data_IF_552446216096
#
_entry.id   IF_552446216096
#
_cell.length_a   1.000
_cell.length_b   1.000
_cell.length_c   1.000
_cell.angle_alpha   90.00
_cell.angle_beta   90.00
_cell.angle_gamma   90.00
#
_symmetry.space_group_name_H-M   'P 1'
#
loop_
_entity.id
_entity.type
_entity.pdbx_description
1 polymer ?
#
# COMPACT_ATOMS: atom_id res chain seq x y z
N UNK A 1 17.38 9.32 13.25
CA UNK A 1 16.11 10.14 13.38
C UNK A 1 16.19 9.94 14.91
N UNK A 2 15.20 11.90 15.14
CA UNK A 2 14.76 12.07 16.50
C UNK A 2 13.43 11.36 16.60
N UNK A 3 12.91 10.53 17.82
CA UNK A 3 12.04 9.84 18.02
C UNK A 3 10.74 10.24 17.62
N UNK A 4 11.05 11.26 17.77
CA UNK A 4 9.61 12.49 17.11
C UNK A 4 9.57 12.68 16.03
N UNK A 5 10.84 12.30 15.18
CA UNK A 5 10.54 12.42 13.34
C UNK A 5 10.32 10.58 13.52
N UNK A 6 10.73 9.58 14.15
CA UNK A 6 10.66 8.25 13.84
C UNK A 6 8.70 7.43 13.33
N UNK A 7 8.51 8.75 15.25
CA UNK A 7 6.68 8.26 15.00
C UNK A 7 6.28 8.96 13.75
N UNK A 8 6.45 10.21 13.34
CA UNK A 8 6.23 10.90 12.19
C UNK A 8 6.32 10.24 11.20
N UNK A 9 7.08 9.58 10.52
CA UNK A 9 7.31 9.47 9.40
C UNK A 9 6.68 7.57 9.65
N UNK A 10 6.54 7.04 10.76
CA UNK A 10 6.30 5.41 10.74
C UNK A 10 4.81 6.08 10.79
N UNK A 11 4.00 6.87 11.25
CA UNK A 11 2.94 6.83 11.31
C UNK A 11 2.00 7.55 9.50
N UNK A 12 3.15 8.54 9.29
CA UNK A 12 2.51 8.74 7.53
C UNK A 12 3.36 7.75 6.75
N UNK A 13 3.98 6.97 6.94
CA UNK A 13 4.36 5.54 5.95
C UNK A 13 2.93 5.01 5.81
N UNK A 14 2.97 4.19 7.40
CA UNK A 14 1.24 3.61 7.70
C UNK A 14 0.22 3.76 6.91
N UNK A 15 -0.36 5.40 7.21
CA UNK A 15 -1.17 6.22 6.49
C UNK A 15 -1.02 5.66 5.02
N UNK A 16 -0.13 6.30 4.24
CA UNK A 16 -0.08 5.96 2.74
C UNK A 16 0.03 4.44 2.32
N UNK A 17 0.64 3.55 3.19
CA UNK A 17 0.55 2.05 2.59
C UNK A 17 -0.77 1.97 2.44
N UNK A 18 -1.59 2.04 3.64
CA UNK A 18 -3.13 1.63 3.84
C UNK A 18 -4.03 2.19 2.74
N UNK A 19 -3.64 3.83 2.88
CA UNK A 19 -4.43 4.09 1.61
C UNK A 19 -4.15 3.77 0.09
N UNK A 20 -2.89 3.51 -0.50
CA UNK A 20 -2.55 3.22 -1.49
C UNK A 20 -2.88 1.55 -1.50
N UNK A 21 -2.78 0.57 -0.62
CA UNK A 21 -3.56 -0.75 -0.83
C UNK A 21 -4.84 -0.65 -0.88
N UNK A 22 -5.66 0.15 0.10
CA UNK A 22 -7.18 0.74 -0.03
C UNK A 22 -7.82 1.06 -1.34
N UNK A 23 -7.07 1.78 -2.37
CA UNK A 23 -6.91 2.02 -3.44
C UNK A 23 -6.99 1.30 -4.68
N UNK A 24 -5.79 0.22 -4.59
CA UNK A 24 -5.38 -0.27 -5.56
C UNK A 24 -6.71 -1.51 -5.17
N UNK A 25 -7.09 -2.06 -4.14
CA UNK A 25 -8.18 -2.93 -4.04
C UNK A 25 -9.61 -2.50 -4.60
N UNK A 26 -9.64 -1.07 -4.40
CA UNK A 26 -11.15 -0.56 -4.60
C UNK A 26 -10.99 -0.82 -6.37
N UNK A 27 -9.99 -0.15 -7.00
CA UNK A 27 -9.69 -0.83 -8.50
C UNK A 27 -9.65 -2.19 -9.29
N UNK A 28 -8.91 -3.11 -7.86
CA UNK A 28 -9.62 -4.60 -8.69
C UNK A 28 -10.97 -5.16 -8.77
N UNK A 29 -11.55 -4.50 -7.17
CA UNK A 29 -12.84 -5.06 -7.44
C UNK A 29 -14.18 -4.08 -8.23
N UNK A 30 -13.94 -3.19 -8.68
CA UNK A 30 -14.29 -2.15 -9.70
C UNK A 30 -13.91 -2.82 -11.06
N UNK A 31 -12.55 -3.26 -11.86
CA UNK A 31 -12.00 -4.03 -12.56
C UNK A 31 -13.21 -5.19 -12.56
N UNK A 32 -13.06 -6.19 -11.54
CA UNK A 32 -13.67 -7.67 -11.43
C UNK A 32 -15.43 -7.24 -11.94
N UNK A 33 -15.77 -6.43 -11.26
CA UNK A 33 -17.51 -6.21 -11.18
C UNK A 33 -17.65 -5.51 -12.97
N UNK A 34 -16.82 -5.03 -13.68
CA UNK A 34 -16.52 -4.62 -15.39
C UNK A 34 -16.51 -5.93 -15.97
N UNK A 35 -15.61 -6.66 -15.39
CA UNK A 35 -15.29 -8.14 -16.60
C UNK A 35 -16.88 -8.74 -15.98
N UNK A 36 -17.43 -9.10 -15.16
CA UNK A 36 -18.86 -9.51 -14.62
C UNK A 36 -19.81 -8.91 -15.71
N UNK A 37 -19.61 -7.89 -15.49
CA UNK A 37 -20.99 -6.86 -16.51
C UNK A 37 -20.93 -6.30 -17.61
N UNK A 38 -19.87 -6.71 -18.54
CA UNK A 38 -19.25 -6.57 -19.68
C UNK A 38 -18.63 -7.34 -20.64
N UNK A 39 -18.49 -8.70 -19.73
CA UNK A 39 -17.11 -9.59 -20.29
C UNK A 39 -15.90 -9.51 -19.70
N UNK A 40 -14.96 -10.55 -20.43
CA UNK A 40 -13.57 -10.59 -20.30
C UNK A 40 -12.92 -9.44 -21.18
N UNK A 41 -12.34 -8.36 -20.89
CA UNK A 41 -11.39 -7.65 -21.83
C UNK A 41 -10.28 -7.11 -20.85
N UNK A 42 -9.34 -5.91 -21.83
CA UNK A 42 -8.59 -5.28 -20.98
C UNK A 42 -9.07 -4.53 -20.18
N UNK A 43 -8.78 -4.17 -18.78
CA UNK A 43 -9.06 -3.21 -18.12
C UNK A 43 -7.78 -2.21 -17.22
N UNK A 44 -7.61 -1.43 -17.62
CA UNK A 44 -6.81 -0.48 -16.43
C UNK A 44 -6.73 -0.66 -15.00
N UNK A 45 -7.96 -0.85 -14.98
CA UNK A 45 -7.95 -1.00 -13.07
C UNK A 45 -7.90 -2.24 -12.84
N UNK A 46 -7.10 -3.10 -13.02
CA UNK A 46 -6.65 -4.47 -13.22
C UNK A 46 -5.31 -4.48 -12.87
N UNK A 47 -5.06 -3.68 -14.71
CA UNK A 47 -3.62 -3.39 -14.75
C UNK A 47 -2.69 -2.50 -13.60
N UNK A 48 -3.16 -1.65 -12.87
CA UNK A 48 -2.87 -0.14 -12.53
C UNK A 48 -2.45 -1.18 -10.72
N UNK A 49 -3.35 -1.33 -9.98
CA UNK A 49 -3.24 -2.89 -8.71
C UNK A 49 -1.66 -3.32 -8.94
N UNK A 50 -1.76 -4.61 -9.79
CA UNK A 50 -0.50 -5.18 -10.48
C UNK A 50 0.25 -4.72 -10.43
N UNK A 51 0.59 -3.46 -11.48
CA UNK A 51 2.05 -2.67 -11.51
C UNK A 51 2.28 -1.97 -10.27
N UNK A 52 1.59 -1.62 -9.51
CA UNK A 52 1.79 -1.32 -7.94
C UNK A 52 1.86 -2.38 -7.06
N UNK A 53 1.73 -3.56 -7.13
CA UNK A 53 2.07 -4.63 -6.44
C UNK A 53 3.78 -3.89 -5.89
N UNK A 54 5.15 -4.12 -6.66
CA UNK A 54 6.05 -3.87 -5.80
C UNK A 54 6.25 -2.45 -5.20
N UNK A 55 5.38 -1.49 -5.63
CA UNK A 55 5.11 -0.30 -4.77
C UNK A 55 4.60 -0.95 -3.29
N UNK A 56 3.91 -1.48 -3.35
CA UNK A 56 3.20 -1.86 -2.38
C UNK A 56 4.10 -2.25 -1.74
N UNK A 57 4.86 -3.69 -1.63
CA UNK A 57 5.22 -4.26 -1.14
C UNK A 57 7.14 -3.36 -0.33
N UNK A 58 7.27 -2.74 -0.88
CA UNK A 58 8.73 -1.86 -1.06
C UNK A 58 8.10 -0.90 0.40
N UNK A 59 6.83 -0.33 0.26
CA UNK A 59 6.38 0.52 1.57
C UNK A 59 6.36 -0.24 2.68
N UNK A 60 5.51 -2.00 2.67
CA UNK A 60 5.19 -2.48 3.47
C UNK A 60 6.92 -3.04 4.42
N UNK A 61 7.21 -2.97 3.49
CA UNK A 61 9.11 -3.54 3.96
C UNK A 61 9.48 -2.31 4.83
N UNK A 62 9.65 -1.37 3.94
CA UNK A 62 10.28 0.26 4.93
C UNK A 62 9.23 0.58 6.25
N UNK A 63 7.84 -0.18 6.26
CA UNK A 63 6.96 0.13 7.44
C UNK A 63 7.49 -0.56 8.53
N UNK A 64 8.13 -2.10 7.91
CA UNK A 64 8.43 -3.10 8.68
C UNK A 64 10.10 -2.67 9.28
N UNK A 65 10.55 -1.76 8.85
CA UNK A 65 12.53 -1.47 9.60
C UNK A 65 12.18 -0.47 10.32
N UNK A 66 11.47 0.78 9.82
CA UNK A 66 10.89 1.64 10.90
C UNK A 66 10.64 0.92 12.23
N UNK A 67 9.26 0.14 12.18
CA UNK A 67 9.17 -1.14 13.18
C UNK A 67 9.84 -1.13 14.18
N UNK A 68 11.17 -2.00 13.56
CA UNK A 68 12.29 -2.70 13.90
C UNK A 68 12.98 -1.36 14.74
N UNK A 69 13.67 -0.16 13.81
CA UNK A 69 14.09 0.65 15.19
C UNK A 69 13.61 1.58 16.12
N UNK A 70 12.04 1.35 16.31
CA UNK A 70 11.04 1.59 16.95
C UNK A 70 11.15 1.00 18.52
N UNK A 71 10.94 -0.52 17.72
CA UNK A 71 11.34 -1.93 19.02
C UNK A 71 12.91 -1.75 19.82
N UNK A 72 13.84 -1.80 18.71
CA UNK A 72 15.26 -1.63 19.51
C UNK A 72 15.52 0.03 20.50
N UNK A 73 15.03 0.83 20.41
CA UNK A 73 14.78 2.41 21.05
C UNK A 73 13.81 1.92 22.31
N UNK A 74 12.64 0.86 22.52
CA UNK A 74 11.76 0.59 23.60
C UNK A 74 10.93 1.78 22.92
N UNK A 75 10.11 2.07 21.90
CA UNK A 75 9.70 3.13 21.13
C UNK A 75 8.57 2.05 20.94
#
# INVERSE_FOLDING_TARGET
MSDAELFKNAKLMKGAAIALTAMCMLLLIMGLFLIIKKGAGFTGLIVIPAALTPIILLNTQSLKELKKEMAARNL
#
